data_IF_152361038526
#
_entry.id   IF_152361038526
#
_cell.length_a   1.000
_cell.length_b   1.000
_cell.length_c   1.000
_cell.angle_alpha   90.00
_cell.angle_beta   90.00
_cell.angle_gamma   90.00
#
_symmetry.space_group_name_H-M   'P 1'
#
loop_
_entity.id
_entity.type
_entity.pdbx_description
1 polymer ?
#
# COMPACT_ATOMS: atom_id res chain seq x y z
N UNK A 1 -20.36 9.27 60.36
CA UNK A 1 -19.73 10.73 59.75
C UNK A 1 -20.82 11.18 58.79
N UNK A 2 -21.51 11.90 58.15
CA UNK A 2 -22.83 11.95 57.31
C UNK A 2 -22.52 13.19 56.85
N UNK A 3 -22.37 13.21 55.30
CA UNK A 3 -22.60 14.14 54.87
C UNK A 3 -23.28 14.28 53.29
N UNK A 4 -24.69 14.97 53.17
CA UNK A 4 -25.44 14.64 52.19
C UNK A 4 -25.42 15.99 51.72
N UNK A 5 -25.61 16.51 50.64
CA UNK A 5 -26.32 17.76 50.30
C UNK A 5 -25.39 17.53 48.68
N UNK A 6 -26.39 18.53 47.34
CA UNK A 6 -27.35 18.41 46.78
C UNK A 6 -27.16 18.81 45.56
N UNK A 7 -27.86 18.75 44.71
CA UNK A 7 -28.20 19.36 42.98
C UNK A 7 -28.75 20.39 42.64
N UNK A 8 -28.33 20.95 41.78
CA UNK A 8 -29.06 22.03 41.08
C UNK A 8 -29.14 22.35 39.63
N UNK A 9 -29.82 23.00 39.00
CA UNK A 9 -30.09 23.02 37.25
C UNK A 9 -29.62 24.14 37.32
N UNK A 10 -29.93 24.39 35.45
CA UNK A 10 -30.44 25.24 34.44
C UNK A 10 -29.62 25.12 33.05
N UNK A 11 -31.26 24.49 32.08
CA UNK A 11 -31.27 25.46 31.17
C UNK A 11 -30.72 26.34 30.42
N UNK A 12 -30.37 26.12 28.92
CA UNK A 12 -30.43 27.80 27.76
C UNK A 12 -30.50 26.85 26.42
N UNK A 13 -31.75 27.31 26.44
CA UNK A 13 -32.84 27.10 24.58
C UNK A 13 -32.66 28.05 24.10
N UNK A 14 -31.67 27.65 23.11
CA UNK A 14 -31.42 28.60 21.79
C UNK A 14 -31.78 28.32 20.49
N UNK A 15 -32.51 28.70 19.25
CA UNK A 15 -32.86 28.07 18.37
C UNK A 15 -31.77 28.51 17.55
N UNK A 16 -31.32 27.74 16.29
CA UNK A 16 -30.38 28.29 15.47
C UNK A 16 -31.07 27.01 14.12
N UNK A 17 -31.52 28.21 12.92
CA UNK A 17 -32.11 28.17 11.67
C UNK A 17 -31.28 26.70 10.90
N UNK A 18 -32.20 25.85 10.35
CA UNK A 18 -31.57 25.13 9.29
C UNK A 18 -31.26 26.10 7.68
N UNK A 19 -30.12 25.09 7.43
CA UNK A 19 -29.69 25.41 5.92
C UNK A 19 -30.02 23.75 5.81
N UNK A 20 -30.65 23.28 4.52
CA UNK A 20 -30.85 22.16 3.66
C UNK A 20 -30.08 22.03 2.71
N UNK A 21 -29.01 22.04 2.68
CA UNK A 21 -27.86 21.33 1.64
C UNK A 21 -28.38 19.93 0.78
N UNK A 22 -28.98 20.13 -0.30
CA UNK A 22 -29.53 18.75 -0.56
C UNK A 22 -28.29 17.84 -1.02
N UNK A 23 -28.19 17.01 -0.89
CA UNK A 23 -27.06 15.70 -1.19
C UNK A 23 -27.29 15.25 -2.82
N UNK A 24 -26.09 15.67 -3.40
CA UNK A 24 -26.10 15.17 -4.72
C UNK A 24 -26.42 13.65 -4.71
N UNK A 25 -27.20 13.22 -5.22
CA UNK A 25 -26.90 11.61 -5.38
C UNK A 25 -26.74 11.39 -6.64
N UNK A 26 -25.09 10.81 -6.91
CA UNK A 26 -24.58 10.20 -8.12
C UNK A 26 -25.53 8.53 -8.32
N UNK A 27 -25.71 8.97 -10.01
CA UNK A 27 -26.77 8.39 -10.44
C UNK A 27 -25.90 7.01 -10.42
N UNK A 28 -27.27 5.80 -10.15
CA UNK A 28 -26.46 4.15 -10.25
C UNK A 28 -25.88 3.88 -11.46
N UNK A 29 -24.94 3.66 -11.74
CA UNK A 29 -24.26 3.02 -13.03
C UNK A 29 -24.78 2.41 -13.00
N UNK A 30 -25.45 1.71 -14.25
CA UNK A 30 -26.22 0.90 -14.59
C UNK A 30 -25.52 -0.55 -14.55
N UNK A 31 -25.68 -1.73 -13.60
CA UNK A 31 -24.98 -2.66 -13.51
C UNK A 31 -24.94 -3.54 -15.18
N UNK A 32 -25.56 -3.30 -15.84
CA UNK A 32 -25.81 -3.55 -17.00
C UNK A 32 -24.50 -3.71 -17.92
N UNK A 33 -23.52 -2.52 -18.15
CA UNK A 33 -22.78 -1.91 -18.54
C UNK A 33 -21.61 -3.20 -17.93
N UNK A 34 -21.38 -3.24 -16.78
CA UNK A 34 -20.54 -3.92 -16.01
C UNK A 34 -20.40 -5.48 -16.53
N UNK A 35 -21.74 -5.95 -16.52
CA UNK A 35 -21.75 -7.46 -17.49
C UNK A 35 -21.53 -7.80 -18.51
N UNK A 36 -22.11 -6.58 -19.46
CA UNK A 36 -21.58 -6.51 -20.75
C UNK A 36 -20.09 -6.54 -20.95
N UNK A 37 -19.28 -5.62 -19.90
CA UNK A 37 -17.81 -5.61 -20.45
C UNK A 37 -17.49 -6.94 -19.68
N UNK A 38 -18.05 -7.38 -18.78
CA UNK A 38 -17.41 -8.58 -18.02
C UNK A 38 -17.58 -9.97 -19.11
N UNK A 39 -18.21 -9.67 -19.59
CA UNK A 39 -19.01 -10.91 -20.85
C UNK A 39 -17.92 -11.05 -22.05
N UNK A 40 -17.85 -9.62 -22.15
CA UNK A 40 -16.92 -9.71 -23.48
C UNK A 40 -15.28 -9.99 -23.27
N UNK A 41 -14.77 -9.57 -22.41
CA UNK A 41 -13.59 -10.03 -21.28
C UNK A 41 -13.72 -11.66 -21.24
N UNK A 42 -14.63 -12.34 -20.60
CA UNK A 42 -14.27 -13.74 -20.54
C UNK A 42 -14.37 -14.34 -21.98
N UNK A 43 -15.29 -14.05 -22.95
CA UNK A 43 -15.50 -14.59 -24.09
C UNK A 43 -13.94 -14.25 -24.96
N UNK A 44 -12.96 -13.05 -24.49
CA UNK A 44 -11.94 -12.95 -25.66
C UNK A 44 -10.73 -13.47 -24.97
N UNK A 45 -10.95 -14.20 -23.05
CA UNK A 45 -10.10 -14.91 -23.04
C UNK A 45 -9.81 -16.32 -23.21
N UNK A 46 -11.34 -16.30 -23.34
CA UNK A 46 -11.71 -18.10 -24.16
C UNK A 46 -11.07 -17.98 -25.28
N UNK A 47 -11.72 -17.35 -25.68
CA UNK A 47 -10.83 -18.05 -27.67
C UNK A 47 -9.42 -17.82 -27.60
N UNK A 48 -9.02 -16.87 -26.79
CA UNK A 48 -7.41 -16.79 -26.92
C UNK A 48 -6.55 -18.53 -26.46
N UNK A 49 -7.85 -18.95 -25.41
CA UNK A 49 -7.00 -20.14 -25.04
C UNK A 49 -7.72 -21.06 -25.86
N UNK A 50 -8.76 -20.87 -26.57
CA UNK A 50 -8.95 -22.15 -27.54
C UNK A 50 -8.11 -21.96 -28.71
N UNK A 51 -7.52 -20.99 -29.07
CA UNK A 51 -6.52 -21.10 -29.79
C UNK A 51 -5.19 -21.22 -29.51
N UNK A 52 -4.64 -21.35 -28.76
CA UNK A 52 -3.66 -21.68 -27.58
C UNK A 52 -4.03 -23.31 -27.71
N UNK A 53 -4.49 -23.89 -27.23
CA UNK A 53 -5.03 -25.21 -27.16
C UNK A 53 -5.16 -26.02 -28.69
N UNK A 54 -5.24 -25.49 -29.86
CA UNK A 54 -5.11 -25.94 -31.02
C UNK A 54 -3.58 -26.00 -31.46
N UNK A 55 -2.52 -25.25 -30.58
CA UNK A 55 -1.38 -25.09 -31.07
C UNK A 55 -1.15 -24.44 -32.61
N UNK A 56 -2.02 -23.19 -32.74
CA UNK A 56 -2.21 -22.27 -33.72
C UNK A 56 -0.65 -22.25 -34.27
N UNK A 57 0.08 -22.52 -35.16
CA UNK A 57 1.43 -22.17 -35.81
C UNK A 57 1.31 -20.52 -36.43
N UNK A 58 1.64 -19.47 -35.29
CA UNK A 58 1.40 -18.03 -35.55
C UNK A 58 0.66 -17.17 -34.54
N UNK A 59 0.32 -17.84 -33.49
CA UNK A 59 0.26 -16.49 -32.15
C UNK A 59 1.02 -16.01 -31.31
N UNK A 60 1.58 -14.99 -32.04
CA UNK A 60 2.70 -14.25 -31.75
C UNK A 60 2.72 -13.78 -29.94
N UNK A 61 3.75 -14.69 -29.15
CA UNK A 61 4.10 -14.61 -27.99
C UNK A 61 4.97 -12.90 -28.17
N UNK A 62 4.51 -11.73 -27.46
CA UNK A 62 4.79 -10.58 -27.17
C UNK A 62 6.33 -10.21 -28.15
N UNK A 63 5.69 -9.47 -29.51
CA UNK A 63 6.95 -8.87 -29.81
C UNK A 63 6.90 -7.53 -29.22
N UNK A 64 8.96 -7.06 -28.87
CA UNK A 64 8.76 -5.49 -28.36
C UNK A 64 8.65 -4.97 -29.68
N UNK A 65 7.79 -4.20 -29.51
CA UNK A 65 7.76 -3.04 -30.36
C UNK A 65 9.17 -1.69 -30.07
N UNK A 66 10.23 -2.24 -30.69
CA UNK A 66 11.52 -1.21 -30.38
C UNK A 66 12.42 -2.02 -31.63
N UNK A 67 11.84 -1.57 -32.31
CA UNK A 67 13.07 -1.65 -34.09
C UNK A 67 12.67 -1.20 -35.00
N UNK A 68 12.71 0.14 -35.15
CA UNK A 68 12.87 1.03 -36.36
C UNK A 68 12.86 2.27 -35.73
N UNK A 69 14.02 3.44 -35.82
CA UNK A 69 13.96 4.67 -35.86
C UNK A 69 15.26 4.72 -36.28
N UNK A 70 16.34 5.23 -37.02
CA UNK A 70 17.40 5.61 -37.59
C UNK A 70 17.87 6.08 -36.45
N UNK A 71 19.13 5.93 -36.07
CA UNK A 71 19.92 7.20 -35.55
C UNK A 71 20.26 8.24 -35.61
N UNK A 72 20.43 9.09 -35.06
CA UNK A 72 20.29 11.00 -35.30
C UNK A 72 21.45 10.77 -35.44
N UNK A 73 22.08 11.89 -36.39
CA UNK A 73 23.48 11.97 -36.08
C UNK A 73 24.13 12.65 -34.85
N UNK A 74 25.09 12.39 -34.09
CA UNK A 74 25.42 12.99 -32.88
C UNK A 74 26.28 14.32 -33.52
N UNK A 75 25.17 15.51 -33.44
CA UNK A 75 25.66 16.81 -33.20
C UNK A 75 25.16 17.53 -31.99
N UNK A 76 26.37 18.04 -31.52
CA UNK A 76 26.62 19.23 -30.83
C UNK A 76 25.60 20.27 -30.46
N UNK A 77 24.08 19.88 -30.73
CA UNK A 77 23.45 21.17 -31.14
C UNK A 77 23.39 22.53 -29.89
N UNK A 78 23.50 22.57 -29.02
CA UNK A 78 23.43 23.19 -28.07
C UNK A 78 24.69 24.31 -28.40
N UNK A 79 25.63 24.30 -29.07
CA UNK A 79 26.57 25.06 -29.55
C UNK A 79 26.59 26.26 -30.40
N UNK A 80 25.57 25.69 -31.48
CA UNK A 80 25.59 26.00 -32.75
C UNK A 80 24.10 26.90 -32.88
N UNK A 81 23.21 26.40 -32.39
CA UNK A 81 22.08 27.62 -32.22
C UNK A 81 23.13 29.12 -31.88
N UNK A 82 23.19 28.83 -30.27
CA UNK A 82 23.40 30.13 -29.76
C UNK A 82 24.71 31.22 -30.28
N UNK A 83 25.22 30.42 -31.04
CA UNK A 83 26.00 31.33 -32.80
C UNK A 83 25.26 31.40 -33.83
N UNK A 84 24.12 30.65 -34.15
CA UNK A 84 23.34 31.71 -35.06
C UNK A 84 22.52 32.88 -34.49
N UNK A 85 22.41 32.36 -33.51
CA UNK A 85 21.26 33.37 -32.49
C UNK A 85 22.07 34.77 -32.65
N UNK A 86 23.77 34.72 -31.60
CA UNK A 86 24.57 35.88 -32.03
C UNK A 86 25.17 36.31 -33.34
N UNK A 87 24.81 35.62 -34.50
CA UNK A 87 24.98 36.16 -36.14
C UNK A 87 23.35 37.23 -36.40
N UNK A 88 22.34 36.89 -35.52
CA UNK A 88 21.28 37.71 -36.17
C UNK A 88 21.60 39.09 -35.94
N UNK A 89 20.73 40.11 -37.17
CA UNK A 89 20.72 41.80 -36.55
C UNK A 89 19.53 41.72 -35.41
N UNK A 90 19.42 42.81 -34.38
CA UNK A 90 18.92 43.18 -33.51
C UNK A 90 17.03 43.16 -33.55
N UNK A 91 16.88 43.60 -34.80
CA UNK A 91 15.27 43.38 -35.51
C UNK A 91 14.78 42.09 -35.31
N UNK A 92 16.25 41.43 -36.03
CA UNK A 92 15.70 39.80 -36.42
C UNK A 92 15.58 38.47 -34.98
N UNK A 93 16.56 39.07 -33.56
CA UNK A 93 16.58 38.60 -32.88
C UNK A 93 14.97 38.56 -32.34
N UNK A 94 15.02 39.75 -31.60
CA UNK A 94 13.30 40.53 -31.51
C UNK A 94 12.20 39.55 -31.84
N UNK A 95 12.16 39.40 -33.45
CA UNK A 95 11.23 38.49 -33.87
C UNK A 95 11.54 36.89 -33.61
N UNK A 96 12.76 36.49 -33.47
CA UNK A 96 12.83 35.14 -33.08
C UNK A 96 12.90 35.05 -31.66
N UNK A 97 12.49 35.88 -30.58
CA UNK A 97 11.99 35.50 -29.18
C UNK A 97 11.01 35.46 -29.49
N UNK A 98 9.93 36.85 -30.17
CA UNK A 98 8.72 36.65 -30.43
C UNK A 98 8.28 35.28 -30.90
N UNK A 99 8.73 34.86 -31.94
CA UNK A 99 7.89 33.48 -32.04
C UNK A 99 8.42 32.83 -31.03
N UNK A 100 9.53 32.08 -30.03
CA UNK A 100 9.93 31.65 -29.44
C UNK A 100 8.76 31.47 -28.23
N UNK A 101 8.67 33.03 -27.63
CA UNK A 101 7.41 32.94 -27.10
C UNK A 101 5.71 32.49 -27.39
N UNK A 102 5.85 32.84 -28.68
CA UNK A 102 4.35 32.41 -29.08
C UNK A 102 4.55 30.65 -29.52
N UNK A 103 5.94 29.88 -29.54
CA UNK A 103 5.88 28.71 -29.20
C UNK A 103 5.47 28.01 -27.75
N UNK A 104 5.41 29.18 -26.41
CA UNK A 104 4.62 28.94 -25.43
C UNK A 104 3.73 28.19 -25.63
N UNK A 105 3.30 26.64 -25.12
CA UNK A 105 2.45 25.72 -24.67
C UNK A 105 1.41 26.60 -24.48
N UNK A 106 0.06 26.90 -25.35
CA UNK A 106 -1.08 27.45 -24.80
C UNK A 106 -1.62 26.37 -24.24
N UNK A 107 -1.69 26.66 -23.20
CA UNK A 107 -2.89 25.09 -22.64
C UNK A 107 -3.98 25.39 -23.15
N UNK A 108 -3.71 25.32 -24.39
CA UNK A 108 -5.21 24.82 -25.39
C UNK A 108 -6.14 23.41 -25.03
N UNK A 109 -7.25 23.77 -24.53
CA UNK A 109 -8.14 22.49 -24.40
C UNK A 109 -8.50 21.54 -25.78
N UNK A 110 -7.48 20.82 -25.62
CA UNK A 110 -7.70 19.74 -26.46
C UNK A 110 -8.99 18.29 -25.66
N UNK A 111 -9.36 19.03 -26.28
CA UNK A 111 -10.46 17.19 -26.21
C UNK A 111 -10.18 16.19 -27.65
N UNK A 112 -9.41 15.92 -26.83
CA UNK A 112 -8.42 14.45 -27.14
C UNK A 112 -8.76 13.54 -25.96
N UNK A 113 -9.78 12.60 -26.39
CA UNK A 113 -9.78 11.95 -25.13
C UNK A 113 -8.14 10.83 -24.93
N UNK A 114 -7.36 11.25 -24.65
CA UNK A 114 -6.20 10.61 -23.45
C UNK A 114 -6.97 10.52 -22.25
N UNK A 115 -7.04 9.37 -22.03
CA UNK A 115 -7.27 8.99 -20.33
C UNK A 115 -6.20 9.34 -19.76
N UNK A 116 -6.29 11.08 -19.54
CA UNK A 116 -5.07 11.58 -18.50
C UNK A 116 -5.65 10.85 -17.21
N UNK A 117 -5.37 9.77 -16.42
CA UNK A 117 -5.47 9.39 -15.32
C UNK A 117 -5.25 10.91 -14.58
N UNK A 118 -6.13 11.04 -13.30
CA UNK A 118 -5.79 12.18 -12.66
C UNK A 118 -5.06 11.83 -11.67
N UNK A 119 -3.82 11.45 -11.87
CA UNK A 119 -2.62 10.93 -10.59
C UNK A 119 -2.63 12.04 -9.45
N UNK A 120 -3.85 11.54 -8.23
CA UNK A 120 -3.96 12.31 -7.35
C UNK A 120 -3.08 12.51 -5.90
N UNK A 121 -1.91 11.77 -6.41
CA UNK A 121 -0.52 11.90 -5.74
C UNK A 121 0.45 11.61 -6.60
N UNK A 122 1.70 12.38 -6.58
CA UNK A 122 2.88 12.39 -7.80
C UNK A 122 3.96 12.01 -6.54
N UNK A 123 5.21 11.31 -6.81
CA UNK A 123 5.84 10.89 -5.72
C UNK A 123 6.73 12.19 -5.45
N UNK A 124 7.05 13.44 -6.26
CA UNK A 124 7.76 14.70 -5.94
C UNK A 124 7.19 15.18 -4.90
N UNK A 125 5.86 15.12 -4.75
CA UNK A 125 4.56 15.59 -3.96
C UNK A 125 4.71 15.24 -2.38
N UNK A 126 5.58 13.94 -2.95
CA UNK A 126 5.24 13.35 -1.18
C UNK A 126 6.42 13.85 -0.33
N UNK A 127 5.95 14.40 0.89
CA UNK A 127 6.78 14.74 1.72
C UNK A 127 6.62 13.58 2.70
N UNK A 128 8.54 13.50 2.75
CA UNK A 128 9.43 12.16 3.71
C UNK A 128 8.66 12.24 4.97
N UNK A 129 7.96 11.39 5.37
CA UNK A 129 7.18 11.06 6.87
C UNK A 129 8.30 11.71 7.64
N UNK A 130 7.79 12.80 8.30
CA UNK A 130 8.93 12.73 9.55
C UNK A 130 8.93 11.73 10.73
N UNK A 131 10.06 11.19 10.78
CA UNK A 131 10.17 10.72 12.12
C UNK A 131 10.08 10.47 13.32
N UNK A 132 8.95 11.72 13.25
CA UNK A 132 8.66 11.90 14.56
C UNK A 132 7.00 11.95 14.41
N UNK A 133 6.50 10.78 14.37
CA UNK A 133 5.46 10.26 14.23
C UNK A 133 5.46 9.78 16.11
N UNK A 134 5.51 10.62 17.05
CA UNK A 134 4.52 10.11 18.12
C UNK A 134 3.37 9.38 18.29
N UNK A 135 3.36 8.28 17.04
CA UNK A 135 2.59 7.67 16.55
C UNK A 135 2.59 6.60 17.98
N UNK A 136 1.41 6.54 18.77
CA UNK A 136 0.69 5.31 19.94
C UNK A 136 0.76 3.82 19.42
N UNK A 137 1.03 3.95 17.93
CA UNK A 137 0.92 2.78 17.21
C UNK A 137 2.81 2.16 16.88
N UNK A 138 3.92 2.64 16.26
CA UNK A 138 4.80 2.35 16.50
C UNK A 138 5.58 2.05 17.49
N UNK A 139 5.20 0.96 18.40
CA UNK A 139 5.53 0.48 19.48
C UNK A 139 6.40 -0.78 19.16
N UNK A 140 7.02 -0.58 18.03
CA UNK A 140 7.80 -1.72 17.20
C UNK A 140 7.85 -3.35 17.82
N UNK A 141 8.58 -4.24 17.65
CA UNK A 141 8.70 -5.15 17.98
C UNK A 141 9.09 -5.56 19.39
N UNK A 142 8.24 -6.39 20.07
CA UNK A 142 8.73 -6.25 21.49
C UNK A 142 10.14 -7.35 21.93
N UNK A 143 10.78 -6.98 23.20
CA UNK A 143 11.82 -7.69 22.86
C UNK A 143 11.72 -9.21 23.34
N UNK A 144 10.78 -9.38 24.40
CA UNK A 144 10.40 -10.95 24.67
C UNK A 144 9.86 -11.60 23.16
N UNK A 145 9.96 -11.66 22.27
CA UNK A 145 9.30 -11.83 20.97
C UNK A 145 10.69 -12.10 20.26
N UNK A 146 12.25 -11.44 20.66
CA UNK A 146 13.73 -12.03 20.71
C UNK A 146 13.93 -13.19 21.65
N UNK A 147 13.24 -12.94 22.67
CA UNK A 147 13.89 -13.82 23.83
C UNK A 147 13.02 -15.18 22.87
N UNK A 148 12.32 -15.38 22.62
CA UNK A 148 11.48 -17.14 21.75
C UNK A 148 12.28 -17.16 20.97
N UNK A 149 12.42 -16.25 19.98
CA UNK A 149 13.44 -16.49 18.81
C UNK A 149 14.99 -17.47 19.62
N UNK A 150 15.55 -16.08 20.25
CA UNK A 150 16.91 -16.94 20.45
C UNK A 150 17.23 -18.05 21.37
N UNK A 151 16.14 -18.06 21.80
CA UNK A 151 15.70 -19.43 22.60
C UNK A 151 15.15 -20.61 21.67
N UNK A 152 14.97 -20.56 20.24
CA UNK A 152 14.27 -21.98 19.63
C UNK A 152 13.03 -21.85 19.77
N UNK A 153 12.32 -21.39 20.55
CA UNK A 153 11.01 -21.46 20.49
C UNK A 153 10.16 -20.61 19.50
N UNK A 154 8.78 -21.79 19.78
CA UNK A 154 7.73 -21.55 18.66
C UNK A 154 6.88 -20.13 18.58
N UNK A 155 7.33 -19.12 17.92
CA UNK A 155 6.62 -18.08 18.15
C UNK A 155 5.22 -18.01 17.27
N UNK A 156 3.80 -18.17 18.21
CA UNK A 156 3.13 -17.29 18.08
C UNK A 156 2.77 -16.29 16.88
N UNK A 157 2.23 -16.48 15.72
CA UNK A 157 1.52 -15.16 15.26
C UNK A 157 0.72 -14.38 15.72
N UNK A 158 0.18 -15.28 16.68
CA UNK A 158 -0.98 -14.07 17.75
C UNK A 158 0.09 -12.89 18.43
N UNK A 159 0.94 -13.62 18.76
CA UNK A 159 1.90 -12.07 19.36
C UNK A 159 2.21 -11.25 18.64
N UNK A 160 1.69 -11.00 17.28
CA UNK A 160 2.00 -9.97 16.20
C UNK A 160 0.64 -9.41 16.04
N UNK A 161 -0.32 -9.29 16.52
CA UNK A 161 -1.47 -8.83 16.18
C UNK A 161 -1.80 -7.45 17.56
N UNK A 162 -2.12 -6.40 17.13
CA UNK A 162 -2.20 -5.38 17.64
C UNK A 162 -2.47 -5.09 19.04
N UNK A 163 -3.40 -5.99 19.10
CA UNK A 163 -3.87 -6.35 20.76
C UNK A 163 -2.96 -6.88 21.33
N UNK A 164 -2.10 -7.53 21.12
CA UNK A 164 -1.05 -8.92 21.94
C UNK A 164 0.39 -7.57 21.90
N UNK A 165 0.19 -7.14 20.69
CA UNK A 165 1.65 -6.10 20.83
C UNK A 165 1.46 -4.89 22.15
N UNK A 166 0.51 -4.16 21.61
CA UNK A 166 0.32 -3.27 22.44
C UNK A 166 0.36 -3.78 24.15
N UNK A 167 -0.49 -5.16 24.76
CA UNK A 167 -0.30 -5.84 25.77
C UNK A 167 1.11 -6.20 26.44
N UNK A 168 2.50 -6.53 25.44
CA UNK A 168 3.58 -7.09 25.38
C UNK A 168 4.04 -5.59 25.63
N UNK A 169 3.84 -4.56 25.31
CA UNK A 169 4.32 -2.88 25.72
C UNK A 169 4.25 -2.36 26.86
N UNK A 170 2.69 -2.75 26.85
CA UNK A 170 1.91 -2.31 27.87
C UNK A 170 2.43 -2.86 29.73
N UNK A 171 2.31 -4.18 29.41
CA UNK A 171 2.19 -5.45 30.59
C UNK A 171 3.53 -5.88 30.53
N UNK A 172 4.72 -5.95 29.94
CA UNK A 172 5.90 -6.87 29.95
C UNK A 172 6.59 -7.19 30.72
N UNK A 173 6.30 -6.23 31.96
CA UNK A 173 7.12 -6.71 33.21
C UNK A 173 6.40 -7.23 34.23
N UNK A 174 5.00 -7.68 33.77
CA UNK A 174 4.19 -8.18 34.74
C UNK A 174 3.28 -9.32 34.15
N UNK A 175 3.75 -9.70 32.57
CA UNK A 175 3.05 -10.92 31.94
C UNK A 175 4.06 -12.04 32.70
N UNK A 176 3.44 -13.26 32.41
CA UNK A 176 4.00 -14.13 33.22
C UNK A 176 5.37 -14.94 32.45
N UNK A 177 6.57 -15.37 33.05
CA UNK A 177 7.30 -16.29 32.47
C UNK A 177 7.40 -17.43 32.71
N UNK A 178 7.95 -18.51 31.78
CA UNK A 178 8.02 -19.93 32.59
C UNK A 178 9.59 -20.59 32.32
N UNK A 179 9.96 -21.11 33.07
CA UNK A 179 11.11 -21.39 32.86
C UNK A 179 11.42 -22.53 32.20
N UNK A 180 11.90 -22.18 31.23
CA UNK A 180 12.26 -23.43 29.82
C UNK A 180 13.88 -23.90 30.43
N UNK A 181 13.64 -25.17 29.80
CA UNK A 181 15.37 -25.26 29.74
C UNK A 181 15.63 -25.96 28.50
N UNK A 182 16.99 -25.61 27.93
CA UNK A 182 17.22 -25.77 26.17
C UNK A 182 18.56 -25.86 26.52
N UNK A 183 19.05 -26.70 25.64
CA UNK A 183 20.55 -26.73 25.47
C UNK A 183 21.27 -26.75 27.24
N UNK A 184 20.26 -27.19 28.20
CA UNK A 184 21.31 -27.33 29.63
C UNK A 184 21.20 -26.17 30.17
N UNK A 185 20.92 -24.94 29.17
CA UNK A 185 20.32 -23.23 29.63
C UNK A 185 19.31 -23.16 30.50
N UNK A 186 19.01 -22.54 31.39
CA UNK A 186 17.69 -22.20 31.81
C UNK A 186 17.22 -20.77 31.36
N UNK A 187 16.05 -20.59 30.56
CA UNK A 187 15.86 -19.75 30.14
C UNK A 187 14.47 -19.51 30.80
N UNK A 188 13.68 -18.11 31.04
CA UNK A 188 12.63 -17.41 31.55
C UNK A 188 12.42 -16.69 30.33
N UNK A 189 11.02 -17.44 29.85
CA UNK A 189 10.49 -17.07 27.96
C UNK A 189 9.25 -16.99 28.82
N UNK A 190 8.69 -15.70 27.92
CA UNK A 190 7.17 -15.43 28.06
C UNK A 190 5.79 -16.76 28.43
N UNK A 191 5.44 -16.98 28.94
CA UNK A 191 4.35 -17.93 28.78
C UNK A 191 3.33 -17.54 27.87
N UNK A 192 3.24 -18.23 26.64
CA UNK A 192 2.36 -18.25 25.49
C UNK A 192 0.68 -18.68 25.83
N UNK A 193 0.58 -19.63 26.98
CA UNK A 193 -0.84 -19.59 27.48
C UNK A 193 -1.87 -18.35 27.76
N UNK A 194 -1.11 -17.66 28.52
CA UNK A 194 -1.48 -16.22 27.89
C UNK A 194 -2.23 -15.74 27.30
N UNK A 195 -1.95 -15.75 25.96
CA UNK A 195 -2.53 -15.30 24.61
C UNK A 195 -3.14 -16.33 24.15
N UNK A 196 -3.96 -15.08 23.33
CA UNK A 196 -5.53 -15.50 22.56
C UNK A 196 -4.62 -17.05 22.22
N UNK A 197 -5.39 -18.12 21.19
CA UNK A 197 -5.31 -19.05 20.63
C UNK A 197 -5.32 -18.63 19.04
N UNK A 198 -4.38 -19.16 18.14
CA UNK A 198 -4.50 -18.71 16.85
C UNK A 198 -5.57 -19.51 16.08
N UNK A 199 -5.89 -20.31 16.54
CA UNK A 199 -7.13 -21.11 16.09
C UNK A 199 -8.20 -20.22 15.79
N UNK A 200 -8.55 -19.36 16.31
CA UNK A 200 -9.71 -18.82 16.85
C UNK A 200 -9.63 -17.23 15.96
N UNK A 201 -8.53 -17.54 15.76
CA UNK A 201 -8.01 -16.32 15.19
C UNK A 201 -8.71 -16.04 13.48
N UNK A 202 -9.88 -14.62 13.43
CA UNK A 202 -10.35 -14.30 11.85
C UNK A 202 -9.40 -13.68 10.78
N UNK A 203 -9.86 -13.58 9.73
CA UNK A 203 -9.21 -13.68 8.48
C UNK A 203 -8.45 -12.03 8.63
N UNK A 204 -9.23 -11.34 9.38
CA UNK A 204 -8.26 -9.75 9.11
C UNK A 204 -7.85 -9.33 10.00
N UNK A 205 -7.48 -10.51 11.50
CA UNK A 205 -6.47 -10.23 12.78
C UNK A 205 -5.40 -11.00 11.97
N UNK A 206 -5.55 -12.23 11.49
CA UNK A 206 -4.72 -12.98 10.89
C UNK A 206 -3.46 -12.21 10.09
N UNK A 207 -4.19 -11.24 8.92
CA UNK A 207 -3.96 -10.19 7.61
C UNK A 207 -3.32 -9.24 8.92
N UNK A 208 -3.63 -8.58 9.89
CA UNK A 208 -2.87 -8.02 10.69
C UNK A 208 -1.37 -8.01 11.43
N UNK A 209 -1.63 -9.49 12.01
CA UNK A 209 -0.41 -10.47 12.17
C UNK A 209 0.65 -10.60 11.96
N UNK A 210 0.59 -10.91 10.06
CA UNK A 210 1.03 -11.47 9.21
C UNK A 210 2.55 -10.24 8.70
N UNK A 211 1.41 -9.13 8.83
CA UNK A 211 2.49 -7.65 8.50
C UNK A 211 3.33 -7.87 9.50
N UNK A 212 2.87 -7.62 10.54
CA UNK A 212 3.63 -6.99 11.49
C UNK A 212 4.60 -8.33 12.17
N UNK A 213 4.24 -9.55 11.92
CA UNK A 213 5.13 -10.88 11.31
C UNK A 213 6.17 -10.44 10.38
N UNK A 214 6.45 -9.93 9.27
CA UNK A 214 7.38 -9.59 8.07
C UNK A 214 8.17 -8.73 8.45
N UNK A 215 7.82 -7.35 9.23
CA UNK A 215 8.61 -6.61 10.01
C UNK A 215 9.37 -7.27 10.45
N UNK A 216 9.10 -7.89 11.75
CA UNK A 216 10.07 -8.41 12.97
C UNK A 216 10.83 -9.64 11.59
N UNK A 217 10.40 -10.63 10.51
CA UNK A 217 11.56 -11.09 10.14
C UNK A 217 12.20 -10.29 9.13
N UNK A 218 12.16 -9.18 8.76
CA UNK A 218 13.14 -8.43 7.96
C UNK A 218 14.46 -8.17 9.32
N UNK A 219 14.02 -7.88 10.16
CA UNK A 219 15.17 -8.08 11.62
C UNK A 219 15.78 -9.05 11.89
N UNK A 220 14.92 -10.14 12.40
CA UNK A 220 15.21 -11.37 12.86
C UNK A 220 15.93 -12.46 12.05
N UNK A 221 15.54 -12.47 10.95
CA UNK A 221 15.70 -13.57 9.83
C UNK A 221 16.74 -13.34 8.62
N UNK A 222 17.30 -14.58 7.49
CA UNK A 222 17.79 -14.04 6.50
C UNK A 222 16.82 -13.68 5.29
N UNK A 223 17.57 -12.39 4.46
CA UNK A 223 16.70 -12.18 3.10
C UNK A 223 15.90 -12.94 2.69
N UNK A 224 16.30 -14.01 2.56
CA UNK A 224 15.70 -15.49 1.77
C UNK A 224 14.51 -15.96 2.45
N UNK A 225 14.74 -15.91 3.79
CA UNK A 225 13.71 -16.78 4.61
C UNK A 225 12.69 -15.23 4.77
N UNK A 226 12.72 -14.12 4.56
CA UNK A 226 11.94 -12.94 4.78
C UNK A 226 10.76 -12.84 3.33
N UNK A 227 12.10 -13.28 2.19
CA UNK A 227 11.40 -13.00 0.97
C UNK A 227 10.56 -14.44 0.75
N UNK A 228 10.60 -15.62 1.37
CA UNK A 228 9.93 -16.73 1.00
C UNK A 228 8.68 -16.55 1.83
N UNK A 229 8.85 -16.19 3.12
CA UNK A 229 7.26 -15.80 3.86
C UNK A 229 6.62 -14.56 3.23
N UNK A 230 6.87 -13.61 2.69
CA UNK A 230 6.47 -12.60 1.79
C UNK A 230 5.74 -13.13 0.83
N UNK A 231 6.59 -13.91 0.20
CA UNK A 231 5.76 -14.35 -1.21
C UNK A 231 4.59 -15.56 -0.72
N UNK A 232 4.66 -16.22 0.21
CA UNK A 232 3.79 -17.07 0.58
C UNK A 232 2.75 -16.76 1.15
N UNK A 233 2.66 -15.66 1.83
CA UNK A 233 1.56 -14.57 2.09
C UNK A 233 1.40 -13.67 1.31
N UNK A 234 1.56 -13.15 0.22
CA UNK A 234 0.75 -12.56 -0.90
C UNK A 234 0.05 -13.71 -2.11
N UNK A 235 0.28 -15.06 -1.81
CA UNK A 235 0.42 -16.09 -2.05
C UNK A 235 -1.37 -16.04 -1.73
N UNK A 236 -1.10 -16.78 -0.39
CA UNK A 236 -2.54 -16.81 0.36
C UNK A 236 -3.08 -15.67 0.20
N UNK A 237 -2.72 -14.12 0.30
CA UNK A 237 -3.84 -13.27 0.41
C UNK A 237 -4.34 -13.30 -0.86
N UNK A 238 -4.32 -14.01 -2.23
CA UNK A 238 -5.09 -14.05 -3.43
C UNK A 238 -6.13 -14.92 -3.27
N UNK A 239 -6.12 -15.72 -2.58
CA UNK A 239 -6.80 -17.06 -2.88
C UNK A 239 -8.65 -16.34 -1.92
N UNK A 240 -9.22 -15.94 -2.50
CA UNK A 240 -10.95 -15.64 -1.92
C UNK A 240 -11.08 -17.02 -0.75
N UNK A 241 -10.63 -18.58 -1.14
CA UNK A 241 -11.36 -19.15 -0.38
C UNK A 241 -10.77 -18.98 1.34
N UNK A 242 -9.17 -18.48 1.30
CA UNK A 242 -8.35 -18.28 2.00
C UNK A 242 -9.40 -16.92 3.09
N UNK A 243 -9.76 -16.13 2.54
CA UNK A 243 -10.75 -15.13 2.79
C UNK A 243 -12.16 -15.27 3.71
N UNK A 244 -12.81 -16.44 3.17
CA UNK A 244 -13.79 -16.88 3.32
C UNK A 244 -13.80 -18.27 4.84
N UNK A 245 -12.88 -19.02 4.64
CA UNK A 245 -12.68 -20.36 5.39
C UNK A 245 -11.25 -19.93 5.77
N UNK A 246 -11.15 -18.84 6.59
CA UNK A 246 -9.72 -19.07 6.84
C UNK A 246 -9.75 -19.75 8.38
N UNK A 247 -8.88 -20.72 8.39
CA UNK A 247 -8.37 -21.59 9.43
C UNK A 247 -6.98 -21.63 9.58
N UNK A 248 -6.54 -21.01 11.21
CA UNK A 248 -5.18 -20.56 11.49
C UNK A 248 -4.67 -22.31 11.14
N UNK A 249 -3.37 -22.04 10.87
CA UNK A 249 -2.39 -23.47 10.54
C UNK A 249 -2.16 -23.83 11.76
#
# INVERSE_FOLDING_TARGET
MTTTNSPLPSTSVGPSTSASTSPFVPSPTNNIDIDAENILHVSRNSLLQARQDVREAGVLIDEPLLSQLPDPPVMNAGQEWISAYLSLTPGTRIWAIKALDAIKPFQALSNSSALMSKVIFTANQEVKASSVLDSTYDLGIHSSIFDLANARQYIPLALFTNVNTKRLHREGLTLKKVKSSINGVTHHLLDLSQFESEDGMDSFTWQEAWLCYLIWLADAAQPVIHDRWKWHYTMLSKDEAVHDNFKAI
#
